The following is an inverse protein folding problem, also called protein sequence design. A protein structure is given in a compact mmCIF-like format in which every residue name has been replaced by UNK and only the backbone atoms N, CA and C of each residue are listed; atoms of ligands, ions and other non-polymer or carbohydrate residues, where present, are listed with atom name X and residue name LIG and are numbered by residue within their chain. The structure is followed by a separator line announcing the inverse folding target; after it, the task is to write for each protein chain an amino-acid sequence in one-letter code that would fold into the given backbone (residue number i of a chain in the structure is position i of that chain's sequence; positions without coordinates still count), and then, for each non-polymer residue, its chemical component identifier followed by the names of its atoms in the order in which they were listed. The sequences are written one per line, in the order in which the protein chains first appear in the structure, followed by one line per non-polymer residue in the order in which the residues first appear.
data_IF_578070765539
#
_entry.id   IF_578070765539
#
_cell.length_a   1.000
_cell.length_b   1.000
_cell.length_c   1.000
_cell.angle_alpha   90.00
_cell.angle_beta   90.00
_cell.angle_gamma   90.00
#
_symmetry.space_group_name_H-M   'P 1'
#
loop_
_entity.id
_entity.type
_entity.pdbx_description
1 polymer ?
#
# COMPACT_ATOMS: atom_id res chain seq x y z
N UNK A 1 -20.25 -22.47 -56.40
CA UNK A 1 -20.88 -21.54 -55.43
C UNK A 1 -20.29 -21.74 -54.08
N UNK A 2 -19.10 -21.62 -53.93
CA UNK A 2 -18.31 -22.04 -52.32
C UNK A 2 -18.47 -20.92 -51.45
N UNK A 3 -19.44 -21.50 -50.42
CA UNK A 3 -19.67 -20.42 -49.04
C UNK A 3 -17.85 -20.37 -48.20
N UNK A 4 -18.01 -19.51 -48.09
CA UNK A 4 -16.59 -18.84 -46.90
C UNK A 4 -17.68 -18.66 -45.77
N UNK A 5 -16.76 -19.61 -44.87
CA UNK A 5 -17.73 -19.08 -43.11
C UNK A 5 -17.04 -18.67 -42.72
N UNK A 6 -16.75 -17.74 -42.67
CA UNK A 6 -16.19 -16.36 -41.26
C UNK A 6 -16.22 -16.40 -40.15
N UNK A 7 -15.18 -17.07 -39.28
CA UNK A 7 -15.24 -17.70 -38.11
C UNK A 7 -14.52 -16.32 -37.70
N UNK A 8 -15.33 -15.43 -36.96
CA UNK A 8 -14.85 -14.22 -36.01
C UNK A 8 -15.25 -15.24 -34.61
N UNK A 9 -13.51 -14.98 -34.37
CA UNK A 9 -12.68 -15.28 -33.13
C UNK A 9 -12.43 -13.80 -31.79
N UNK A 10 -13.99 -13.91 -31.89
CA UNK A 10 -14.22 -12.75 -30.17
C UNK A 10 -13.03 -12.97 -29.06
N UNK A 11 -12.49 -12.81 -29.46
CA UNK A 11 -11.15 -12.19 -27.98
C UNK A 11 -11.81 -11.34 -26.87
N UNK A 12 -12.17 -12.02 -25.91
CA UNK A 12 -12.85 -11.32 -25.04
C UNK A 12 -11.28 -11.01 -24.12
N UNK A 13 -10.39 -10.11 -24.48
CA UNK A 13 -9.51 -9.18 -23.53
C UNK A 13 -10.60 -8.77 -22.31
N UNK A 14 -10.59 -10.15 -21.15
CA UNK A 14 -10.54 -9.34 -20.04
C UNK A 14 -9.42 -8.90 -19.36
N UNK A 15 -9.77 -7.24 -19.60
CA UNK A 15 -9.07 -6.25 -18.99
C UNK A 15 -9.43 -6.00 -17.90
N UNK A 16 -9.17 -6.91 -16.79
CA UNK A 16 -8.71 -6.93 -15.59
C UNK A 16 -8.50 -5.44 -15.04
N UNK A 17 -9.88 -4.83 -14.57
CA UNK A 17 -9.78 -3.77 -14.14
C UNK A 17 -9.19 -3.15 -12.88
N UNK A 18 -7.88 -2.87 -13.19
CA UNK A 18 -6.87 -2.14 -12.25
C UNK A 18 -6.95 -0.82 -11.71
N UNK A 19 -7.77 -0.50 -12.69
CA UNK A 19 -7.92 1.05 -12.72
C UNK A 19 -8.90 1.71 -11.54
N UNK A 20 -9.55 0.70 -10.78
CA UNK A 20 -10.58 1.09 -9.65
C UNK A 20 -10.36 0.23 -8.63
N UNK A 21 -10.52 1.26 -7.36
CA UNK A 21 -10.43 0.95 -5.91
C UNK A 21 -11.06 -0.34 -5.81
N UNK A 22 -11.19 -1.48 -5.68
CA UNK A 22 -11.87 -2.60 -4.76
C UNK A 22 -13.08 -2.23 -4.19
N UNK A 23 -14.47 -2.84 -4.45
CA UNK A 23 -15.37 -2.81 -3.97
C UNK A 23 -15.29 -3.46 -2.17
N UNK A 24 -15.74 -2.70 -1.51
CA UNK A 24 -15.91 -3.49 0.51
C UNK A 24 -16.83 -3.26 0.80
N UNK A 25 -17.14 -4.36 1.09
CA UNK A 25 -18.09 -5.28 1.87
C UNK A 25 -18.80 -3.91 3.13
N UNK A 26 -20.05 -3.95 2.97
CA UNK A 26 -20.29 -3.46 4.57
C UNK A 26 -20.38 -4.39 5.71
N UNK A 27 -19.83 -3.93 6.87
CA UNK A 27 -19.27 -4.89 7.79
C UNK A 27 -20.35 -4.40 9.04
N UNK A 28 -21.35 -5.24 9.08
CA UNK A 28 -22.19 -4.59 10.39
C UNK A 28 -21.51 -5.76 11.85
N UNK A 29 -20.22 -4.89 11.91
CA UNK A 29 -19.69 -5.81 13.26
C UNK A 29 -19.75 -5.42 14.28
N UNK A 30 -20.68 -6.45 14.80
CA UNK A 30 -20.47 -6.28 16.50
C UNK A 30 -19.42 -7.43 16.88
N UNK A 31 -19.15 -8.11 15.99
CA UNK A 31 -18.18 -8.97 16.66
C UNK A 31 -16.59 -8.62 16.85
N UNK A 32 -15.98 -7.63 15.99
CA UNK A 32 -14.93 -7.35 15.49
C UNK A 32 -14.85 -7.38 14.03
N UNK A 33 -13.18 -7.50 13.75
CA UNK A 33 -12.82 -7.67 12.36
C UNK A 33 -11.36 -7.75 12.68
N UNK A 34 -10.69 -8.96 11.66
CA UNK A 34 -8.88 -8.29 11.40
C UNK A 34 -8.92 -8.22 9.88
N UNK A 35 -7.22 -7.20 9.45
CA UNK A 35 -6.98 -7.10 8.33
C UNK A 35 -5.52 -6.92 8.76
N UNK A 36 -5.09 -7.29 7.40
CA UNK A 36 -3.47 -7.50 6.77
C UNK A 36 -3.46 -6.46 6.79
N UNK A 37 -1.86 -5.65 7.39
CA UNK A 37 -0.88 -4.70 6.61
C UNK A 37 0.32 -5.19 5.73
N UNK A 38 0.36 -5.73 5.05
CA UNK A 38 1.48 -6.41 4.05
C UNK A 38 2.25 -4.60 3.24
N UNK A 39 3.79 -5.31 3.13
CA UNK A 39 4.40 -4.40 2.49
C UNK A 39 5.77 -4.81 1.71
N UNK A 40 6.30 -4.01 1.27
CA UNK A 40 7.46 -4.07 0.36
C UNK A 40 7.67 -5.81 -0.01
N UNK A 41 6.67 -6.11 -0.49
CA UNK A 41 7.02 -7.48 -1.71
C UNK A 41 8.06 -7.49 -2.69
N UNK A 42 8.22 -6.47 -2.98
CA UNK A 42 9.41 -5.80 -3.77
C UNK A 42 9.78 -6.43 -5.22
N UNK A 43 8.87 -7.26 -5.53
CA UNK A 43 9.74 -7.77 -7.03
C UNK A 43 10.72 -7.91 -7.47
N UNK A 44 11.48 -8.38 -7.53
CA UNK A 44 12.86 -8.35 -8.05
C UNK A 44 14.25 -7.82 -7.26
N UNK A 45 13.16 -7.66 -6.13
CA UNK A 45 14.71 -6.91 -4.65
C UNK A 45 15.37 -8.11 -4.34
N UNK A 46 16.49 -8.78 -4.85
CA UNK A 46 17.78 -9.41 -3.90
C UNK A 46 18.49 -9.09 -5.14
N UNK A 47 20.06 -9.45 -4.60
CA UNK A 47 21.19 -9.78 -5.35
C UNK A 47 21.13 -8.85 -6.87
N UNK A 48 20.57 -7.70 -7.21
CA UNK A 48 20.77 -7.05 -8.24
C UNK A 48 19.90 -7.60 -9.03
N UNK A 49 18.69 -8.05 -9.15
CA UNK A 49 17.45 -7.94 -9.57
C UNK A 49 17.93 -9.60 -10.14
N UNK A 50 18.62 -10.25 -10.23
CA UNK A 50 18.70 -11.97 -10.13
C UNK A 50 17.73 -12.83 -9.92
N UNK A 51 16.86 -12.84 -9.43
CA UNK A 51 16.17 -13.56 -8.25
C UNK A 51 14.92 -13.17 -8.27
N UNK A 52 14.02 -12.79 -9.21
CA UNK A 52 12.84 -12.27 -9.38
C UNK A 52 12.12 -14.30 -8.47
N UNK A 53 12.18 -14.94 -9.28
CA UNK A 53 11.37 -15.93 -8.41
C UNK A 53 11.46 -16.19 -6.80
N UNK A 54 12.32 -15.45 -6.80
CA UNK A 54 12.30 -16.02 -4.75
C UNK A 54 11.40 -14.90 -4.19
N UNK A 55 11.41 -13.71 -4.52
CA UNK A 55 10.68 -12.60 -4.46
C UNK A 55 8.70 -13.30 -5.14
N UNK A 56 8.78 -13.44 -5.89
CA UNK A 56 7.68 -14.92 -6.49
C UNK A 56 7.33 -15.82 -5.60
N UNK A 57 8.17 -16.12 -5.33
CA UNK A 57 7.72 -17.35 -4.24
C UNK A 57 7.50 -16.54 -2.78
N UNK A 58 7.90 -16.13 -2.36
CA UNK A 58 7.82 -15.38 -1.25
C UNK A 58 6.23 -14.77 -1.07
N UNK A 59 5.87 -13.62 -2.27
CA UNK A 59 4.28 -12.98 -2.53
C UNK A 59 3.67 -14.18 -2.32
N UNK A 60 3.54 -14.92 -3.27
CA UNK A 60 2.71 -16.35 -3.01
C UNK A 60 2.74 -17.26 -1.74
N UNK A 61 3.39 -17.33 -1.00
CA UNK A 61 3.37 -17.68 0.43
C UNK A 61 2.53 -16.92 1.20
N UNK A 62 3.04 -15.24 1.29
CA UNK A 62 2.08 -14.33 1.74
C UNK A 62 0.52 -14.05 1.09
N UNK A 63 0.48 -14.95 0.03
CA UNK A 63 -0.93 -14.87 -0.55
C UNK A 63 -1.46 -16.16 -0.07
N UNK A 64 -0.68 -17.32 -0.03
CA UNK A 64 -1.06 -18.28 0.46
C UNK A 64 -1.62 -18.21 2.24
N UNK A 65 -1.37 -17.16 3.14
CA UNK A 65 -1.35 -16.79 4.03
C UNK A 65 -2.94 -15.98 4.40
N UNK A 66 -2.92 -15.01 3.38
CA UNK A 66 -3.96 -14.35 3.22
C UNK A 66 -5.37 -15.16 2.87
N UNK A 67 -5.40 -16.23 2.30
CA UNK A 67 -6.38 -16.62 1.98
C UNK A 67 -6.57 -18.38 2.83
N UNK A 68 -5.73 -18.79 3.84
CA UNK A 68 -6.14 -19.51 5.05
C UNK A 68 -6.68 -18.46 6.13
N UNK A 69 -6.09 -17.50 6.16
CA UNK A 69 -6.20 -16.85 7.90
C UNK A 69 -7.36 -15.47 7.62
N UNK A 70 -8.37 -15.26 5.79
CA UNK A 70 -9.05 -14.97 5.81
C UNK A 70 -9.50 -13.83 5.97
N UNK A 71 -8.64 -12.48 6.01
CA UNK A 71 -9.06 -11.18 6.20
C UNK A 71 -9.98 -10.43 6.08
N UNK A 72 -10.62 -9.50 6.63
CA UNK A 72 -11.93 -9.08 6.05
C UNK A 72 -11.49 -8.07 5.01
N UNK A 73 -9.88 -7.45 4.76
CA UNK A 73 -9.07 -6.86 3.96
C UNK A 73 -7.98 -7.08 3.94
N UNK A 74 -7.02 -6.67 3.07
CA UNK A 74 -5.21 -6.20 3.13
C UNK A 74 -5.16 -4.90 2.26
N UNK A 75 -4.36 -4.25 2.94
CA UNK A 75 -3.78 -3.04 2.80
C UNK A 75 -1.71 -3.59 2.38
N UNK A 76 -1.45 -3.16 1.40
CA UNK A 76 -0.26 -3.41 0.67
C UNK A 76 0.04 -1.86 1.15
N UNK A 77 0.78 -1.83 1.96
CA UNK A 77 1.60 -0.34 1.98
C UNK A 77 2.96 0.13 1.00
N UNK A 78 2.96 -0.48 -0.43
CA UNK A 78 4.00 -0.02 -1.50
C UNK A 78 4.83 -0.73 -1.50
N UNK A 79 6.15 -0.61 -2.25
CA UNK A 79 7.37 -0.96 -3.36
C UNK A 79 6.69 -2.40 -3.91
N UNK A 80 5.54 -2.60 -4.30
CA UNK A 80 5.19 -3.86 -4.87
C UNK A 80 6.19 -4.31 -5.80
N UNK A 81 6.97 -3.45 -6.63
CA UNK A 81 8.13 -4.34 -7.71
C UNK A 81 8.59 -2.66 -7.19
N UNK A 82 10.36 -3.81 -7.51
CA UNK A 82 11.34 -3.34 -7.17
C UNK A 82 12.06 -2.20 -8.50
N UNK A 83 11.82 -2.92 -9.56
CA UNK A 83 12.11 -1.65 -10.63
C UNK A 83 10.74 -0.95 -11.66
N UNK A 84 10.39 0.19 -11.87
CA UNK A 84 9.05 0.28 -12.03
C UNK A 84 8.75 0.43 -13.63
N UNK A 85 9.81 0.48 -14.10
CA UNK A 85 10.06 -0.07 -16.01
C UNK A 85 10.35 -1.65 -16.22
N UNK A 86 10.18 -2.30 -15.21
CA UNK A 86 9.84 -3.83 -15.55
C UNK A 86 8.93 -4.72 -15.34
N UNK A 87 8.55 -4.24 -16.85
CA UNK A 87 7.09 -5.53 -17.48
C UNK A 87 6.81 -6.36 -16.34
N UNK A 88 7.60 -7.37 -16.45
CA UNK A 88 7.68 -8.91 -15.95
C UNK A 88 7.72 -8.95 -14.33
N UNK A 89 8.28 -7.44 -13.50
CA UNK A 89 7.66 -7.27 -12.55
C UNK A 89 6.01 -6.69 -11.94
N UNK A 90 5.91 -6.32 -12.86
CA UNK A 90 4.64 -5.88 -12.84
C UNK A 90 3.58 -6.87 -13.52
N UNK A 91 4.20 -7.97 -14.27
CA UNK A 91 2.68 -9.04 -14.73
C UNK A 91 2.86 -10.31 -13.78
N UNK A 92 4.54 -10.14 -13.22
CA UNK A 92 4.21 -11.23 -11.68
C UNK A 92 3.44 -10.66 -10.72
N UNK A 93 3.65 -9.75 -10.41
CA UNK A 93 3.12 -9.13 -8.99
C UNK A 93 1.71 -9.10 -9.32
N UNK A 94 0.96 -8.51 -10.47
CA UNK A 94 -0.73 -8.95 -10.90
C UNK A 94 -1.00 -10.64 -11.14
N UNK A 95 0.15 -11.40 -11.35
CA UNK A 95 -0.75 -12.51 -11.41
C UNK A 95 -0.33 -13.07 -10.17
N UNK A 96 0.12 -13.00 -9.42
CA UNK A 96 0.17 -13.48 -8.07
C UNK A 96 -0.89 -12.80 -6.81
N UNK A 97 -0.78 -11.68 -7.34
CA UNK A 97 -2.20 -11.19 -6.43
C UNK A 97 -3.57 -11.50 -6.84
N UNK A 98 -3.72 -11.66 -8.35
CA UNK A 98 -4.77 -12.38 -8.72
C UNK A 98 -5.68 -13.46 -7.94
N UNK A 99 -4.49 -14.26 -7.12
CA UNK A 99 -4.97 -15.43 -6.57
C UNK A 99 -5.34 -15.22 -5.55
N UNK A 100 -5.82 -14.33 -4.66
CA UNK A 100 -6.42 -14.11 -3.69
C UNK A 100 -7.26 -14.26 -3.91
N UNK A 101 -8.57 -14.80 -2.46
CA UNK A 101 -9.78 -14.73 -2.90
C UNK A 101 -10.08 -13.76 -3.25
N UNK A 102 -11.74 -13.95 -4.35
CA UNK A 102 -12.01 -13.07 -4.28
C UNK A 102 -12.75 -12.07 -3.53
N UNK A 103 -13.14 -12.30 -2.54
CA UNK A 103 -13.87 -11.91 -1.23
C UNK A 103 -13.70 -10.95 -0.19
N UNK A 104 -11.57 -11.50 -0.62
CA UNK A 104 -10.62 -10.60 0.07
C UNK A 104 -10.54 -9.13 -0.90
N UNK A 105 -10.98 -8.18 -0.18
CA UNK A 105 -10.47 -7.01 -1.06
C UNK A 105 -9.15 -6.62 -0.66
N UNK A 106 -7.97 -5.97 -1.79
CA UNK A 106 -6.71 -5.64 -1.68
C UNK A 106 -6.84 -4.33 -2.14
N UNK A 107 -6.22 -3.69 -0.76
CA UNK A 107 -5.87 -2.12 -1.51
C UNK A 107 -4.69 -2.17 -1.56
N UNK A 108 -3.89 -1.18 -1.76
CA UNK A 108 -2.76 -0.43 -1.68
C UNK A 108 -2.31 1.28 -2.44
N UNK A 109 -1.17 1.05 -1.98
CA UNK A 109 -0.21 2.62 -2.15
C UNK A 109 0.89 2.85 -2.89
N UNK A 110 1.46 3.58 -3.73
CA UNK A 110 2.91 3.43 -4.24
C UNK A 110 3.92 3.24 -3.47
N UNK A 111 4.68 3.13 -3.47
CA UNK A 111 6.31 3.20 -2.78
C UNK A 111 7.13 3.93 -3.84
N UNK A 112 8.46 4.29 -3.12
CA UNK A 112 9.40 4.61 -3.89
C UNK A 112 10.18 3.92 -5.16
N UNK A 113 10.23 2.46 -5.01
CA UNK A 113 10.20 2.09 -6.25
C UNK A 113 9.13 2.00 -7.33
N UNK A 114 8.02 2.04 -7.27
CA UNK A 114 6.71 1.62 -7.95
C UNK A 114 7.00 3.09 -8.75
N UNK A 115 7.31 4.28 -7.62
CA UNK A 115 7.39 5.36 -8.38
C UNK A 115 8.45 6.63 -7.94
N UNK A 116 9.67 6.41 -8.85
CA UNK A 116 10.83 6.68 -8.10
C UNK A 116 10.53 8.43 -8.32
N UNK A 117 11.76 9.30 -7.63
CA UNK A 117 11.33 10.25 -7.97
C UNK A 117 11.81 11.10 -8.86
N UNK A 118 12.98 10.71 -9.20
CA UNK A 118 13.87 10.59 -10.85
C UNK A 118 13.14 10.18 -12.26
N UNK A 119 12.20 9.32 -12.47
CA UNK A 119 11.76 8.84 -13.47
C UNK A 119 11.00 10.21 -14.58
N UNK A 120 10.85 9.36 -15.89
CA UNK A 120 10.29 10.12 -16.32
C UNK A 120 8.87 9.44 -16.37
N UNK A 121 7.67 10.70 -16.18
CA UNK A 121 6.41 10.22 -15.93
C UNK A 121 6.19 9.24 -15.16
N UNK A 122 6.66 8.95 -13.49
CA UNK A 122 6.35 8.10 -12.81
C UNK A 122 4.81 7.95 -12.20
N UNK A 123 4.28 8.81 -11.95
CA UNK A 123 3.03 8.63 -11.98
C UNK A 123 2.12 8.01 -12.76
N UNK A 124 2.24 8.67 -13.95
CA UNK A 124 1.23 7.92 -14.97
C UNK A 124 1.50 6.42 -15.38
N UNK A 125 2.88 6.27 -15.17
CA UNK A 125 3.20 4.64 -15.17
C UNK A 125 2.82 4.32 -14.13
N UNK A 126 2.69 4.53 -13.28
CA UNK A 126 2.25 3.63 -11.70
C UNK A 126 0.10 3.56 -12.11
N UNK A 127 0.09 4.95 -12.61
CA UNK A 127 -1.47 4.74 -12.53
C UNK A 127 -1.80 3.92 -13.67
N UNK A 128 -1.24 3.39 -14.63
CA UNK A 128 -1.10 2.46 -15.54
C UNK A 128 -1.46 0.91 -15.42
N UNK A 129 -0.65 0.67 -14.23
CA UNK A 129 -0.34 -0.63 -14.22
C UNK A 129 -0.82 -0.89 -12.97
N UNK A 130 -1.35 0.05 -11.97
CA UNK A 130 -1.99 -0.24 -10.59
C UNK A 130 -3.40 0.49 -9.94
N UNK A 131 -3.67 1.48 -11.60
CA UNK A 131 -4.62 2.00 -11.17
C UNK A 131 -5.13 3.73 -10.05
N UNK A 132 -5.26 3.29 -9.18
CA UNK A 132 -4.82 3.97 -8.23
C UNK A 132 -3.65 4.69 -7.32
N UNK A 133 -3.52 5.62 -6.48
CA UNK A 133 -2.56 5.88 -5.68
C UNK A 133 -2.44 6.11 -4.55
N UNK A 134 -3.66 6.35 -4.24
CA UNK A 134 -4.19 6.58 -2.60
C UNK A 134 -6.15 6.09 -2.61
N UNK A 135 -6.35 5.61 -1.63
CA UNK A 135 -7.60 4.90 -1.44
C UNK A 135 -8.02 5.61 0.19
N UNK A 136 -9.75 6.00 -0.22
CA UNK A 136 -10.51 5.67 1.83
C UNK A 136 -11.40 4.89 1.67
N UNK A 137 -11.84 4.15 2.60
CA UNK A 137 -13.43 3.51 2.57
C UNK A 137 -13.56 3.44 4.49
N UNK A 138 -14.67 3.04 4.36
CA UNK A 138 -15.13 2.97 5.69
C UNK A 138 -15.27 1.43 5.56
N UNK A 139 -15.16 0.81 7.13
CA UNK A 139 -15.34 -0.43 7.54
C UNK A 139 -15.41 -0.89 9.15
N UNK A 140 -16.55 -1.81 9.25
CA UNK A 140 -16.77 -1.69 11.11
C UNK A 140 -16.49 -0.58 11.77
N UNK A 141 -17.12 0.83 11.62
CA UNK A 141 -17.36 2.02 12.35
C UNK A 141 -15.66 2.66 12.18
N UNK A 142 -15.10 2.07 11.09
CA UNK A 142 -13.81 2.91 11.20
C UNK A 142 -13.34 3.49 9.49
N UNK A 143 -12.61 4.33 9.76
CA UNK A 143 -12.28 4.70 8.16
C UNK A 143 -10.61 4.41 8.00
N UNK A 144 -10.34 3.91 6.64
CA UNK A 144 -9.18 3.71 6.07
C UNK A 144 -8.85 4.27 5.21
N UNK A 145 -7.58 5.42 5.38
CA UNK A 145 -6.72 6.19 4.05
C UNK A 145 -5.50 5.75 4.13
N UNK A 146 -5.47 5.70 2.58
CA UNK A 146 -4.24 5.39 2.47
C UNK A 146 -3.30 6.82 1.69
N UNK A 147 -2.26 6.87 1.50
CA UNK A 147 -1.51 8.13 0.80
C UNK A 147 -0.32 8.00 0.20
N UNK A 148 0.04 8.76 -0.66
CA UNK A 148 0.74 8.70 -1.32
C UNK A 148 2.22 9.45 -0.56
N UNK A 149 3.12 8.74 0.11
CA UNK A 149 4.34 9.59 1.18
C UNK A 149 5.36 9.72 0.09
N UNK A 150 5.46 9.45 -0.60
CA UNK A 150 6.55 9.96 -1.80
C UNK A 150 6.10 11.26 -2.06
N UNK A 151 5.60 11.96 -1.99
CA UNK A 151 5.11 13.70 -1.71
C UNK A 151 5.72 14.12 -0.36
N UNK A 152 6.13 13.47 0.43
CA UNK A 152 6.00 13.97 1.78
C UNK A 152 7.91 13.95 2.50
N UNK A 153 8.35 12.61 1.53
CA UNK A 153 10.20 12.63 1.72
C UNK A 153 11.12 13.70 0.70
N UNK A 154 10.34 13.92 -0.50
CA UNK A 154 11.74 14.91 -1.27
C UNK A 154 11.75 15.85 -0.15
N UNK A 155 13.23 16.19 -0.57
CA UNK A 155 13.28 17.86 0.11
C UNK A 155 12.91 18.75 -1.40
N UNK A 156 12.92 18.16 -2.53
CA UNK A 156 12.16 18.92 -3.71
C UNK A 156 10.53 18.19 -3.97
N UNK A 157 10.00 18.72 -4.13
CA UNK A 157 8.71 18.06 -4.76
C UNK A 157 9.13 17.57 -5.79
N UNK A 158 8.80 16.16 -6.23
CA UNK A 158 8.43 16.01 -7.60
C UNK A 158 7.32 16.39 -8.23
N UNK A 159 7.81 17.22 -9.30
CA UNK A 159 6.40 17.57 -10.31
C UNK A 159 5.67 16.97 -10.46
N UNK A 160 5.14 15.73 -9.93
CA UNK A 160 3.84 14.95 -10.47
C UNK A 160 3.30 14.17 -9.69
N UNK A 161 3.65 15.25 -8.02
CA UNK A 161 2.80 14.98 -6.77
C UNK A 161 2.73 16.61 -6.06
N UNK A 162 1.37 17.06 -6.17
CA UNK A 162 0.51 17.53 -5.37
C UNK A 162 0.90 17.36 -3.51
N UNK A 163 1.66 17.81 -3.00
CA UNK A 163 1.35 17.82 -1.43
C UNK A 163 0.72 18.07 -0.66
N UNK A 164 -0.19 19.61 -1.47
CA UNK A 164 -1.10 20.68 -0.54
C UNK A 164 -2.61 19.55 -1.23
N UNK A 165 -2.65 19.60 -2.62
CA UNK A 165 -3.42 18.80 -3.10
C UNK A 165 -3.76 17.62 -2.18
N UNK A 166 -3.21 16.40 -1.83
CA UNK A 166 -3.68 15.16 -1.15
C UNK A 166 -3.40 15.77 0.38
N UNK A 167 -2.80 16.84 0.69
CA UNK A 167 -3.42 17.54 2.35
C UNK A 167 -4.78 17.80 2.49
N UNK A 168 -5.37 18.48 1.57
CA UNK A 168 -7.04 18.97 1.36
C UNK A 168 -7.86 17.55 1.19
N UNK A 169 -7.43 16.88 0.16
CA UNK A 169 -8.23 15.50 0.12
C UNK A 169 -8.12 14.83 1.30
N UNK A 170 -7.13 14.29 1.79
CA UNK A 170 -7.00 13.49 3.03
C UNK A 170 -8.05 14.48 4.29
N UNK A 171 -7.78 15.79 4.51
CA UNK A 171 -8.91 16.92 5.19
C UNK A 171 -10.57 16.24 4.76
N UNK A 172 -10.44 16.10 3.47
CA UNK A 172 -12.20 16.16 2.99
C UNK A 172 -12.00 14.62 3.17
N UNK A 173 -11.41 13.78 3.41
CA UNK A 173 -11.81 12.06 3.66
C UNK A 173 -12.20 12.11 5.37
N UNK A 174 -11.04 12.25 6.36
CA UNK A 174 -11.22 12.46 7.75
C UNK A 174 -11.96 13.04 8.10
N UNK A 175 -12.20 14.35 7.33
CA UNK A 175 -13.72 15.14 7.64
C UNK A 175 -14.91 14.32 7.64
N UNK A 176 -15.48 13.34 6.75
CA UNK A 176 -16.07 12.42 6.42
C UNK A 176 -16.51 11.11 7.34
N UNK A 177 -15.35 10.67 8.05
CA UNK A 177 -15.06 9.70 9.30
C UNK A 177 -15.32 10.55 10.75
N UNK A 178 -14.96 11.89 10.59
CA UNK A 178 -15.32 12.35 12.00
C UNK A 178 -16.41 11.63 12.99
N UNK A 179 -17.70 10.99 12.43
CA UNK A 179 -18.43 10.35 13.35
C UNK A 179 -18.15 8.88 13.52
N UNK A 180 -17.24 8.44 12.86
CA UNK A 180 -16.60 6.90 13.55
C UNK A 180 -15.78 6.56 14.67
N UNK A 181 -15.54 5.76 14.92
CA UNK A 181 -14.68 5.11 16.07
C UNK A 181 -13.68 6.13 16.40
N UNK A 182 -13.08 5.88 14.34
CA UNK A 182 -11.43 6.74 14.64
C UNK A 182 -11.31 6.35 12.80
N UNK A 183 -10.37 6.79 12.43
CA UNK A 183 -9.37 6.72 11.47
C UNK A 183 -8.24 6.06 11.79
N UNK A 184 -7.75 5.25 10.79
CA UNK A 184 -6.33 4.31 10.44
C UNK A 184 -5.76 5.18 9.11
N UNK A 185 -4.73 5.47 9.09
CA UNK A 185 -3.44 5.95 7.91
C UNK A 185 -2.68 5.11 6.84
N UNK A 186 -2.51 4.66 6.51
CA UNK A 186 -1.37 3.86 5.68
C UNK A 186 -0.41 4.83 4.77
N UNK A 187 0.70 4.61 4.86
CA UNK A 187 1.76 5.45 4.08
C UNK A 187 3.06 4.21 3.68
N UNK A 188 3.88 4.58 2.49
CA UNK A 188 4.74 3.89 2.54
C UNK A 188 6.22 4.09 3.36
N UNK A 189 6.37 5.33 3.28
CA UNK A 189 7.29 5.91 4.56
C UNK A 189 6.45 6.36 5.85
N UNK A 190 7.10 5.79 6.79
CA UNK A 190 6.82 6.03 8.21
C UNK A 190 7.36 7.99 8.74
N UNK A 191 6.35 8.33 8.87
CA UNK A 191 6.50 9.77 9.67
C UNK A 191 7.74 9.93 10.79
N UNK A 192 8.18 9.03 10.92
CA UNK A 192 8.69 8.79 12.30
C UNK A 192 9.43 7.78 12.80
N UNK A 193 10.67 7.10 12.93
CA UNK A 193 11.42 6.57 13.23
C UNK A 193 11.78 6.35 15.06
N UNK A 194 11.79 5.05 15.22
CA UNK A 194 12.05 4.71 16.62
C UNK A 194 13.31 5.71 16.89
N UNK A 195 13.81 6.00 18.48
CA UNK A 195 14.30 6.13 18.81
C UNK A 195 15.31 5.33 19.17
N UNK A 196 16.68 5.41 18.22
CA UNK A 196 17.54 4.03 18.36
C UNK A 196 17.50 3.44 17.12
N UNK A 197 16.47 3.37 16.34
CA UNK A 197 16.03 2.78 15.17
C UNK A 197 17.21 2.12 14.60
N UNK A 198 17.85 1.11 14.28
CA UNK A 198 19.20 0.82 13.09
C UNK A 198 19.00 1.23 11.59
N UNK A 199 17.86 1.57 11.18
CA UNK A 199 17.53 2.11 9.87
C UNK A 199 18.25 3.30 9.68
N UNK A 200 19.38 3.42 8.32
CA UNK A 200 19.77 4.72 8.00
C UNK A 200 20.32 5.14 7.09
N UNK A 201 18.67 5.15 6.31
CA UNK A 201 18.20 5.70 5.24
C UNK A 201 17.36 6.44 5.91
N UNK A 202 17.45 7.60 4.78
CA UNK A 202 16.76 8.91 4.92
C UNK A 202 15.33 8.21 4.41
N UNK A 203 14.56 8.09 5.99
CA UNK A 203 13.07 7.08 5.73
C UNK A 203 12.34 7.95 6.06
N UNK A 204 11.77 9.14 7.30
CA UNK A 204 11.12 9.79 7.29
C UNK A 204 10.41 10.84 7.02
N UNK A 205 9.00 11.66 7.13
CA UNK A 205 8.72 12.28 6.41
C UNK A 205 9.78 13.84 6.51
N UNK A 206 9.65 14.59 5.40
CA UNK A 206 10.52 15.84 5.28
C UNK A 206 9.11 17.09 6.18
N UNK A 207 9.93 17.62 7.03
CA UNK A 207 8.75 19.15 7.21
C UNK A 207 9.02 19.85 6.03
N UNK A 208 8.24 20.74 5.73
CA UNK A 208 6.86 20.95 6.90
C UNK A 208 5.83 20.55 6.70
N UNK A 209 5.59 19.38 5.57
CA UNK A 209 4.44 18.30 5.42
C UNK A 209 4.17 17.34 6.64
N UNK A 210 5.31 16.73 7.29
CA UNK A 210 5.18 16.07 8.46
C UNK A 210 4.34 16.87 9.29
N UNK A 211 4.76 18.20 9.92
CA UNK A 211 3.80 18.76 10.92
C UNK A 211 2.67 19.06 10.61
N UNK A 212 2.27 19.21 9.37
CA UNK A 212 0.90 19.84 8.59
C UNK A 212 -0.06 18.44 8.30
N UNK A 213 0.65 17.28 8.15
CA UNK A 213 -0.02 16.16 8.18
C UNK A 213 -0.17 15.46 9.40
N UNK A 214 0.66 15.26 10.47
CA UNK A 214 0.27 14.55 11.67
C UNK A 214 -0.85 15.82 12.37
N UNK A 215 -0.44 17.24 12.51
CA UNK A 215 -1.66 18.36 13.12
C UNK A 215 -3.04 17.63 12.65
N UNK A 216 -3.21 17.65 11.50
CA UNK A 216 -4.33 17.41 10.58
C UNK A 216 -5.29 16.23 11.06
N UNK A 217 -4.31 14.59 11.10
CA UNK A 217 -4.50 13.52 11.42
C UNK A 217 -4.96 13.36 13.36
N UNK A 218 -4.02 14.64 14.06
CA UNK A 218 -4.72 14.65 15.56
C UNK A 218 -6.13 15.03 15.19
N UNK A 219 -5.99 16.01 15.02
CA UNK A 219 -7.34 17.12 15.00
C UNK A 219 -8.50 16.24 14.66
N UNK A 220 -8.38 15.36 13.75
CA UNK A 220 -9.66 14.61 13.59
C UNK A 220 -9.58 12.59 14.12
N UNK A 221 -8.49 13.05 15.05
CA UNK A 221 -8.76 11.38 16.08
C UNK A 221 -7.87 10.32 15.06
N UNK A 222 -6.71 9.67 14.50
CA UNK A 222 -6.61 9.17 13.65
C UNK A 222 -5.83 8.29 14.98
N UNK A 223 -6.02 6.80 14.98
CA UNK A 223 -5.56 5.93 15.97
C UNK A 223 -4.79 5.25 15.89
N UNK A 224 -3.62 5.41 14.55
CA UNK A 224 -2.61 4.93 13.94
C UNK A 224 -2.17 4.85 12.70
N UNK A 225 -0.78 4.96 12.69
CA UNK A 225 -0.36 5.38 11.33
C UNK A 225 0.61 3.73 10.87
N UNK A 226 0.35 3.12 10.29
CA UNK A 226 0.56 2.01 9.24
C UNK A 226 1.78 2.56 8.14
N UNK A 227 3.53 2.50 8.28
CA UNK A 227 3.89 2.07 7.38
C UNK A 227 4.89 0.84 6.51
N UNK A 228 5.76 1.50 5.81
CA UNK A 228 6.83 0.37 5.36
C UNK A 228 8.18 0.49 4.87
N UNK A 229 8.60 0.47 3.72
CA UNK A 229 9.96 1.06 3.39
C UNK A 229 11.39 0.53 4.11
N UNK A 230 11.34 0.64 5.47
CA UNK A 230 12.47 0.19 6.16
C UNK A 230 12.93 -1.06 6.36
N UNK A 231 12.24 -1.96 5.58
CA UNK A 231 12.45 -3.45 5.67
C UNK A 231 12.47 -4.00 7.03
N UNK A 232 12.41 -3.05 8.37
CA UNK A 232 12.23 -3.45 9.32
C UNK A 232 11.30 -2.70 10.32
N UNK A 233 10.94 -4.01 11.51
CA UNK A 233 9.66 -3.71 12.15
C UNK A 233 9.52 -2.76 13.37
N UNK A 234 9.06 -1.80 13.22
CA UNK A 234 9.11 -1.16 14.92
C UNK A 234 8.24 -0.68 15.03
N UNK A 235 7.82 -0.09 16.50
CA UNK A 235 6.30 0.42 16.52
C UNK A 235 6.76 2.11 17.82
N UNK A 236 6.93 3.25 17.78
CA UNK A 236 6.80 4.55 17.96
C UNK A 236 5.54 5.28 18.21
N UNK A 237 5.49 6.40 18.37
CA UNK A 237 4.62 7.42 18.67
C UNK A 237 4.89 8.83 17.52
N UNK A 238 4.24 9.72 17.61
CA UNK A 238 4.51 10.90 16.67
C UNK A 238 3.36 11.64 17.53
N UNK A 239 2.98 13.10 18.02
CA UNK A 239 2.11 13.88 18.68
C UNK A 239 1.06 12.44 19.66
N UNK A 240 1.44 11.50 19.89
CA UNK A 240 0.49 10.52 20.90
C UNK A 240 -0.41 9.81 19.63
N UNK A 241 -0.03 9.64 18.16
CA UNK A 241 -0.21 8.67 17.56
C UNK A 241 0.54 7.75 17.39
N UNK A 242 0.15 6.29 17.62
CA UNK A 242 1.27 5.10 16.94
C UNK A 242 1.46 4.97 15.81
N UNK A 243 2.41 5.19 15.76
CA UNK A 243 3.43 4.56 14.09
C UNK A 243 4.02 3.11 14.09
N UNK A 244 3.57 2.37 13.51
CA UNK A 244 3.51 1.22 13.27
C UNK A 244 4.22 0.60 12.15
N UNK A 245 6.12 0.68 11.70
CA UNK A 245 6.44 0.18 10.74
C UNK A 245 6.79 -1.60 10.79
N UNK A 246 6.40 -1.97 9.44
CA UNK A 246 6.36 -3.06 8.94
C UNK A 246 7.63 -4.05 8.29
N UNK A 247 7.92 -4.90 8.95
CA UNK A 247 9.16 -5.35 7.93
C UNK A 247 8.62 -6.40 6.47
N UNK A 248 10.10 -6.22 5.87
CA UNK A 248 9.28 -6.39 4.07
C UNK A 248 8.81 -7.66 4.34
N UNK A 249 7.88 -7.82 3.31
CA UNK A 249 7.33 -9.29 3.42
C UNK A 249 8.19 -10.09 2.61
N UNK A 250 8.98 -10.14 1.77
CA UNK A 250 10.05 -10.39 0.85
C UNK A 250 11.52 -10.18 1.28
N UNK A 251 12.20 -8.99 1.65
CA UNK A 251 13.51 -8.90 1.62
C UNK A 251 13.69 -7.72 3.16
N UNK A 252 13.26 -8.39 4.36
CA UNK A 252 14.16 -7.81 5.28
C UNK A 252 15.38 -7.17 5.56
N UNK A 253 15.72 -6.17 6.14
CA UNK A 253 17.16 -5.60 6.41
C UNK A 253 17.15 -5.46 8.25
N UNK A 254 18.33 -5.49 8.77
CA UNK A 254 18.78 -5.12 9.99
C UNK A 254 18.50 -6.33 10.54
N UNK A 255 18.17 -7.12 10.27
CA UNK A 255 17.85 -8.71 10.84
C UNK A 255 16.64 -8.55 11.50
N UNK A 256 15.66 -8.07 11.13
CA UNK A 256 14.30 -7.94 10.82
C UNK A 256 13.92 -9.72 10.57
N UNK A 257 12.91 -10.08 10.28
CA UNK A 257 12.41 -11.37 10.30
C UNK A 257 11.22 -10.79 8.79
N UNK A 258 11.27 -11.53 7.92
CA UNK A 258 9.94 -11.27 7.25
C UNK A 258 8.61 -11.56 7.72
N UNK A 259 8.01 -9.77 7.14
CA UNK A 259 6.49 -10.59 7.94
C UNK A 259 5.35 -9.26 7.78
N UNK A 260 4.54 -9.71 7.91
CA UNK A 260 3.29 -8.65 8.38
C UNK A 260 2.49 -8.47 9.41
N UNK A 261 1.75 -7.40 9.61
CA UNK A 261 1.14 -6.75 10.97
C UNK A 261 -0.70 -7.23 10.59
N UNK A 262 -0.76 -8.68 11.38
CA UNK A 262 -2.34 -8.64 11.76
C UNK A 262 -3.25 -7.99 12.69
N UNK A 263 -4.03 -7.39 12.18
CA UNK A 263 -4.35 -5.83 13.01
C UNK A 263 -5.98 -6.88 13.08
N UNK A 264 -6.29 -6.93 14.60
CA UNK A 264 -7.42 -7.35 14.91
C UNK A 264 -8.52 -6.12 15.91
N UNK A 265 -9.31 -5.61 15.18
CA UNK A 265 -10.44 -5.05 15.99
C UNK A 265 -11.32 -5.19 16.78
N UNK A 266 -11.27 -5.31 17.75
CA UNK A 266 -12.32 -5.95 18.96
C UNK A 266 -13.74 -4.79 19.15
N UNK A 267 -14.60 -5.19 19.19
CA UNK A 267 -15.92 -4.74 19.28
C UNK A 267 -15.58 -3.57 20.45
#
# INVERSE_FOLDING_TARGET
MKRFILISVLFAITAIAWAQQPAIGKCESKEGFTFFQVTDPQLGFHSKDKNLQWTIDNLKAMVSIINREHPAFVIITGDMIHRHYKKNQVEAYRSVIATVDKDIPVFHIPGNHDMPKYAVAPRKQYLDNFGYERFSFEYGGYGFIGINSNALVCDTLPAYIDAAEQLEWMYGELKKYDHLKGTFVFAHHPPVLAKGSPVKHKSEWNEPYRTQYVRLMKQHGVKGIFAGHTHYGETTEIDGIPVFTTSASSYPLYGSPTGYLSITITP
#
